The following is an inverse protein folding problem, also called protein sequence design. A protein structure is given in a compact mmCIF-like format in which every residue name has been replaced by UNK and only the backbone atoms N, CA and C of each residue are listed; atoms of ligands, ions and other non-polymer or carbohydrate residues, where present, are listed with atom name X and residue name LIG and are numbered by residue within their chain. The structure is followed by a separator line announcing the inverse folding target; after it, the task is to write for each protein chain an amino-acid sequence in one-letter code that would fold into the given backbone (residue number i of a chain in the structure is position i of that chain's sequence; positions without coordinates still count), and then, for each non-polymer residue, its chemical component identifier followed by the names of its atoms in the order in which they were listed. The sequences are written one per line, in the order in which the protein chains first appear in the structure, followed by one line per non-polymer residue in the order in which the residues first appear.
data_IF_133392253253
#
_entry.id   IF_133392253253
#
_cell.length_a   1.000
_cell.length_b   1.000
_cell.length_c   1.000
_cell.angle_alpha   90.00
_cell.angle_beta   90.00
_cell.angle_gamma   90.00
#
_symmetry.space_group_name_H-M   'P 1'
#
loop_
_entity.id
_entity.type
_entity.pdbx_description
1 polymer ?
#
# COMPACT_ATOMS: atom_id res chain seq x y z
N UNK A 1 22.98 -24.01 1.00
CA UNK A 1 23.03 -22.64 1.86
C UNK A 1 22.44 -21.66 0.64
N UNK A 2 22.71 -21.52 -0.16
CA UNK A 2 22.62 -19.84 -0.91
C UNK A 2 20.64 -19.02 -0.89
N UNK A 3 20.09 -19.94 -0.64
CA UNK A 3 18.75 -20.31 -1.05
C UNK A 3 18.21 -19.32 0.06
N UNK A 4 18.58 -19.67 1.26
CA UNK A 4 18.22 -18.85 2.74
C UNK A 4 18.40 -17.28 2.45
N UNK A 5 19.57 -16.52 2.32
CA UNK A 5 20.50 -15.49 1.87
C UNK A 5 18.90 -14.62 0.85
N UNK A 6 19.05 -14.78 -0.53
CA UNK A 6 17.73 -14.57 -0.75
C UNK A 6 16.94 -14.22 -0.73
N UNK A 7 16.24 -14.96 0.27
CA UNK A 7 14.69 -14.73 0.74
C UNK A 7 14.90 -14.03 1.79
N UNK A 8 15.84 -13.78 2.98
CA UNK A 8 16.03 -12.67 3.61
C UNK A 8 16.49 -11.04 3.26
N UNK A 9 16.96 -11.17 1.82
CA UNK A 9 16.94 -10.17 1.00
C UNK A 9 15.52 -10.18 0.14
N UNK A 10 15.00 -10.70 -0.01
CA UNK A 10 13.67 -10.59 -0.92
C UNK A 10 12.50 -9.98 0.79
N UNK A 11 12.53 -10.37 1.93
CA UNK A 11 11.49 -9.63 2.49
C UNK A 11 11.65 -8.30 3.00
N UNK A 12 13.29 -7.88 3.43
CA UNK A 12 13.72 -7.16 3.48
C UNK A 12 13.71 -5.82 2.46
N UNK A 13 13.62 -6.10 1.65
CA UNK A 13 13.66 -5.15 -0.06
C UNK A 13 11.95 -4.99 -0.15
N UNK A 14 11.20 -5.89 0.17
CA UNK A 14 9.81 -5.90 0.44
C UNK A 14 9.24 -4.76 1.17
N UNK A 15 9.60 -4.82 2.69
CA UNK A 15 9.63 -3.60 3.64
C UNK A 15 10.00 -2.34 3.71
N UNK A 16 11.06 -2.61 2.84
CA UNK A 16 12.12 -1.21 2.47
C UNK A 16 11.02 -0.58 1.35
N UNK A 17 10.57 -1.46 0.18
CA UNK A 17 9.66 -1.23 -1.09
C UNK A 17 8.03 -0.04 -0.24
N UNK A 18 7.98 -1.02 0.50
CA UNK A 18 6.17 -0.58 1.35
C UNK A 18 6.61 0.67 2.08
N UNK A 19 7.68 0.30 3.31
CA UNK A 19 7.60 1.95 3.68
C UNK A 19 8.12 3.31 2.96
N UNK A 20 9.19 2.26 1.51
CA UNK A 20 9.64 3.78 0.65
C UNK A 20 8.31 4.07 0.17
N UNK A 21 7.40 3.64 -0.10
CA UNK A 21 5.77 3.93 -0.89
C UNK A 21 4.87 4.83 -0.12
N UNK A 22 4.64 3.70 1.28
CA UNK A 22 4.17 4.51 2.31
C UNK A 22 4.40 6.00 2.40
N UNK A 23 5.74 6.16 2.87
CA UNK A 23 6.62 7.46 3.02
C UNK A 23 6.39 8.50 1.98
N UNK A 24 6.51 8.03 0.75
CA UNK A 24 6.25 9.10 -0.52
C UNK A 24 4.92 9.75 -0.33
N UNK A 25 3.74 8.54 -0.39
CA UNK A 25 2.03 8.59 -0.18
C UNK A 25 2.00 9.76 0.84
N UNK A 26 2.27 9.32 2.15
CA UNK A 26 2.48 10.34 3.05
C UNK A 26 3.00 12.13 3.03
N UNK A 27 3.89 11.81 2.59
CA UNK A 27 4.69 13.51 2.04
C UNK A 27 3.87 14.08 1.04
N UNK A 28 3.36 13.40 0.04
CA UNK A 28 2.76 13.89 -1.16
C UNK A 28 1.29 14.30 -0.51
N UNK A 29 1.02 13.63 0.25
CA UNK A 29 -0.25 13.72 0.69
C UNK A 29 -0.45 15.25 1.91
N UNK A 30 0.79 15.49 2.56
CA UNK A 30 0.73 16.77 3.38
C UNK A 30 1.01 17.77 2.70
N UNK A 31 2.04 17.76 1.67
CA UNK A 31 2.30 19.07 0.89
C UNK A 31 1.18 19.21 -0.08
N UNK A 32 0.00 18.42 -0.39
CA UNK A 32 -0.99 18.55 -0.70
C UNK A 32 -2.22 19.43 -0.15
N UNK A 33 -1.92 19.02 1.14
CA UNK A 33 -2.89 19.38 1.78
C UNK A 33 -2.78 21.16 2.44
N UNK A 34 -1.30 21.46 2.82
CA UNK A 34 -0.93 22.54 2.78
C UNK A 34 -1.17 23.49 1.60
N UNK A 35 -0.96 23.11 0.30
CA UNK A 35 -1.53 23.57 -0.56
C UNK A 35 -2.67 24.31 -1.23
N UNK A 36 -3.79 23.02 -0.91
CA UNK A 36 -4.96 23.74 -0.82
C UNK A 36 -5.35 24.58 0.17
N UNK A 37 -4.79 24.17 1.71
CA UNK A 37 -5.35 25.34 2.57
C UNK A 37 -4.99 26.98 2.57
N UNK A 38 -3.99 27.17 1.48
CA UNK A 38 -3.57 28.53 0.63
C UNK A 38 -4.05 28.82 -0.48
N UNK A 39 -4.85 28.06 -1.08
CA UNK A 39 -6.27 28.72 -1.87
C UNK A 39 -7.42 28.62 -1.17
N UNK A 40 -7.88 28.03 -0.45
CA UNK A 40 -9.26 28.16 0.09
C UNK A 40 -9.21 29.19 1.19
N UNK A 41 -9.95 30.58 0.69
CA UNK A 41 -9.94 31.40 1.74
C UNK A 41 -11.28 31.59 2.73
N UNK A 42 -11.36 31.07 3.76
CA UNK A 42 -12.52 30.88 4.33
C UNK A 42 -12.87 29.97 5.38
N UNK A 43 -12.04 29.36 5.95
CA UNK A 43 -11.80 28.41 6.90
C UNK A 43 -10.94 28.78 7.99
N UNK A 44 -11.05 27.56 9.05
CA UNK A 44 -9.65 28.09 10.08
C UNK A 44 -8.67 26.91 9.29
N UNK A 45 -7.51 27.01 9.08
CA UNK A 45 -6.53 26.45 8.02
C UNK A 45 -6.49 25.85 9.40
N UNK A 46 -6.82 24.94 10.45
CA UNK A 46 -6.11 24.11 11.13
C UNK A 46 -7.35 23.00 10.89
N UNK A 47 -8.86 23.32 10.48
CA UNK A 47 -9.83 22.45 10.48
C UNK A 47 -9.66 22.22 8.94
N UNK A 48 -9.45 23.28 7.94
CA UNK A 48 -9.27 22.85 6.66
C UNK A 48 -8.00 21.30 6.21
N UNK A 49 -6.78 21.82 7.17
CA UNK A 49 -5.77 20.86 7.18
C UNK A 49 -6.72 19.51 7.32
N UNK A 50 -7.02 19.20 8.65
CA UNK A 50 -7.96 18.48 9.39
C UNK A 50 -8.91 17.28 8.03
N UNK A 51 -9.35 18.34 7.17
CA UNK A 51 -10.37 17.82 6.30
C UNK A 51 -9.61 17.12 5.24
N UNK A 52 -9.03 17.79 4.52
CA UNK A 52 -8.14 17.55 3.36
C UNK A 52 -7.10 15.68 3.88
N UNK A 53 -6.94 15.83 5.21
CA UNK A 53 -6.45 14.40 5.79
C UNK A 53 -7.21 13.52 5.49
N UNK A 54 -8.60 13.56 6.18
CA UNK A 54 -9.49 12.66 6.26
C UNK A 54 -10.21 12.48 4.71
N UNK A 55 -10.16 13.15 4.18
CA UNK A 55 -10.36 12.66 2.58
C UNK A 55 -9.56 12.60 1.92
N UNK A 56 -8.86 12.44 2.23
CA UNK A 56 -7.27 11.83 1.41
C UNK A 56 -7.28 10.42 1.93
N UNK A 57 -7.21 10.46 3.14
CA UNK A 57 -7.24 8.95 3.92
C UNK A 57 -8.45 8.22 3.36
N UNK A 58 -9.23 8.65 3.60
CA UNK A 58 -10.89 7.77 2.57
C UNK A 58 -10.47 7.29 1.19
N UNK A 59 -10.03 8.36 0.49
CA UNK A 59 -9.47 7.76 -0.90
C UNK A 59 -8.42 7.37 -0.94
N UNK A 60 -7.46 7.53 0.15
CA UNK A 60 -6.37 6.50 0.04
C UNK A 60 -6.83 4.58 0.04
N UNK A 61 -7.74 4.25 1.37
CA UNK A 61 -8.71 3.35 1.56
C UNK A 61 -9.38 2.53 0.32
N UNK A 62 -9.95 3.57 -0.14
CA UNK A 62 -10.92 3.66 -1.51
C UNK A 62 -9.92 2.41 -2.32
N UNK A 63 -8.88 3.54 -2.67
CA UNK A 63 -7.82 3.09 -3.92
C UNK A 63 -7.71 1.88 -3.61
N UNK A 64 -6.92 1.06 -1.89
CA UNK A 64 -6.83 0.09 -1.80
C UNK A 64 -7.76 -1.01 -2.01
N UNK A 65 -9.36 -0.43 -1.80
CA UNK A 65 -9.87 -1.48 -2.13
C UNK A 65 -10.35 -2.00 -3.50
N UNK A 66 -10.37 -0.47 -4.88
CA UNK A 66 -9.86 -1.08 -6.16
C UNK A 66 -9.07 -1.90 -6.52
N UNK A 67 -7.46 -1.51 -5.72
CA UNK A 67 -6.31 -2.52 -6.18
C UNK A 67 -6.55 -3.68 -5.44
N UNK A 68 -7.06 -4.21 -4.42
CA UNK A 68 -7.63 -5.38 -3.52
C UNK A 68 -8.62 -6.53 -4.83
N UNK A 69 -9.75 -5.66 -5.45
CA UNK A 69 -10.14 -6.11 -6.67
C UNK A 69 -9.89 -6.28 -7.76
N UNK A 70 -8.72 -5.39 -8.01
CA UNK A 70 -8.10 -5.92 -9.32
C UNK A 70 -6.56 -7.43 -9.16
N UNK A 71 -6.30 -6.90 -8.21
CA UNK A 71 -5.63 -8.47 -7.60
C UNK A 71 -6.34 -9.66 -7.63
N UNK A 72 -7.43 -9.36 -7.44
CA UNK A 72 -8.59 -10.87 -7.05
C UNK A 72 -8.60 -11.17 -8.67
N UNK A 73 -9.44 -9.96 -9.77
CA UNK A 73 -9.44 -10.48 -11.19
C UNK A 73 -7.95 -10.98 -11.71
N UNK A 74 -7.04 -10.24 -11.08
CA UNK A 74 -5.60 -10.79 -11.95
C UNK A 74 -5.42 -13.06 -11.13
N UNK A 75 -5.70 -12.80 -9.98
CA UNK A 75 -5.53 -14.03 -9.82
C UNK A 75 -6.41 -15.26 -10.28
N UNK A 76 -7.36 -14.80 -10.49
CA UNK A 76 -9.18 -15.30 -11.35
C UNK A 76 -8.09 -15.84 -12.97
N UNK A 77 -7.38 -14.72 -13.48
CA UNK A 77 -7.28 -14.75 -14.78
C UNK A 77 -5.98 -15.76 -14.70
N UNK A 78 -5.17 -15.59 -13.95
CA UNK A 78 -3.93 -16.52 -13.52
C UNK A 78 -3.76 -17.62 -13.21
N UNK A 79 -5.47 -18.26 -12.80
CA UNK A 79 -5.67 -19.16 -11.38
C UNK A 79 -4.74 -20.34 -11.72
N UNK A 80 -4.41 -20.93 -13.29
CA UNK A 80 -3.51 -22.25 -13.23
C UNK A 80 -2.03 -22.11 -12.14
N UNK A 81 -1.72 -20.66 -12.18
CA UNK A 81 -0.37 -20.26 -11.65
C UNK A 81 -0.44 -20.69 -10.11
N UNK A 82 -1.20 -19.82 -9.90
CA UNK A 82 -2.21 -20.19 -7.84
C UNK A 82 -2.85 -21.50 -7.43
N UNK A 83 -3.14 -22.19 -8.31
CA UNK A 83 -3.93 -23.43 -8.12
C UNK A 83 -2.74 -24.45 -6.87
N UNK A 84 -3.43 -24.86 -6.09
CA UNK A 84 -2.53 -25.31 -4.99
C UNK A 84 -1.27 -25.19 -4.62
N UNK A 85 -0.97 -23.59 -4.61
CA UNK A 85 -0.17 -22.63 -3.45
C UNK A 85 -0.71 -22.49 -2.79
N UNK A 86 0.29 -22.11 -1.55
CA UNK A 86 -0.29 -21.37 -0.20
C UNK A 86 0.18 -20.37 -0.20
N UNK A 87 -1.00 -19.20 -0.81
CA UNK A 87 -0.53 -18.02 -1.07
C UNK A 87 -1.58 -17.22 0.15
N UNK A 88 -1.05 -17.26 1.20
CA UNK A 88 -1.37 -16.15 2.51
C UNK A 88 -2.04 -14.59 1.99
N UNK A 89 -3.14 -14.03 2.49
CA UNK A 89 -3.00 -12.83 2.81
C UNK A 89 -2.31 -11.48 2.96
N UNK A 90 -0.74 -12.09 3.35
CA UNK A 90 0.45 -11.65 3.48
C UNK A 90 1.43 -11.60 2.31
N UNK A 91 1.04 -11.97 1.27
CA UNK A 91 2.23 -12.61 0.28
C UNK A 91 1.84 -13.99 -0.25
N UNK A 92 3.31 -14.38 -0.93
CA UNK A 92 3.78 -15.62 -1.40
C UNK A 92 4.50 -15.73 -0.44
N UNK A 93 4.72 -17.22 0.16
CA UNK A 93 5.52 -18.05 1.34
C UNK A 93 6.98 -18.00 0.41
N UNK A 94 8.26 -18.02 0.74
CA UNK A 94 9.68 -17.95 -0.05
C UNK A 94 9.65 -19.04 -0.05
N UNK A 95 9.35 -20.40 -0.07
CA UNK A 95 9.64 -21.92 -0.29
C UNK A 95 8.90 -21.89 -2.05
N UNK A 96 7.76 -20.96 -2.22
CA UNK A 96 6.88 -21.63 -2.84
C UNK A 96 7.13 -20.44 -3.80
N UNK A 97 8.16 -19.60 -4.08
CA UNK A 97 8.76 -18.35 -4.66
C UNK A 97 10.40 -18.67 -5.41
N UNK A 98 10.89 -19.87 -4.71
CA UNK A 98 12.12 -20.49 -5.51
C UNK A 98 11.40 -21.40 -5.78
N UNK A 99 10.80 -21.70 -5.97
CA UNK A 99 10.39 -23.15 -6.81
C UNK A 99 9.69 -22.93 -8.29
N UNK A 100 9.65 -21.78 -8.43
CA UNK A 100 9.48 -21.10 -9.82
C UNK A 100 9.61 -21.29 -11.09
N UNK A 101 9.20 -21.80 -12.31
CA UNK A 101 9.99 -20.81 -13.44
C UNK A 101 9.73 -19.71 -13.80
N UNK A 102 10.43 -19.08 -14.22
CA UNK A 102 10.55 -17.62 -15.05
C UNK A 102 9.83 -16.84 -14.96
N UNK A 103 8.67 -17.83 -16.13
CA UNK A 103 7.66 -17.20 -16.35
C UNK A 103 6.34 -17.33 -15.17
N UNK A 104 6.53 -18.05 -14.51
CA UNK A 104 5.42 -18.04 -12.87
C UNK A 104 6.16 -16.86 -12.27
N UNK A 105 7.72 -17.22 -12.05
CA UNK A 105 8.22 -15.93 -10.92
C UNK A 105 8.01 -14.45 -11.80
N UNK A 106 7.46 -14.02 -12.47
CA UNK A 106 6.93 -13.12 -13.21
C UNK A 106 5.65 -13.00 -12.77
N UNK A 107 4.44 -13.57 -12.85
CA UNK A 107 3.24 -13.24 -12.60
C UNK A 107 3.11 -13.23 -11.26
N UNK A 108 3.75 -13.99 -10.09
CA UNK A 108 4.08 -14.25 -8.61
C UNK A 108 4.72 -12.55 -8.21
N UNK A 109 5.71 -11.91 -9.05
CA UNK A 109 6.09 -10.62 -8.38
C UNK A 109 5.26 -9.87 -8.46
N UNK A 110 4.01 -9.81 -10.67
CA UNK A 110 2.95 -8.58 -9.90
C UNK A 110 2.42 -9.18 -8.97
N UNK A 111 2.40 -10.22 -8.41
CA UNK A 111 1.06 -10.41 -7.64
C UNK A 111 1.41 -9.75 -6.14
N UNK A 112 2.81 -9.80 -6.00
CA UNK A 112 3.10 -9.24 -4.65
C UNK A 112 3.45 -7.77 -4.93
N UNK A 113 3.31 -7.37 -6.15
CA UNK A 113 3.25 -5.64 -6.01
C UNK A 113 1.69 -5.00 -5.75
N UNK A 114 0.82 -5.60 -6.47
CA UNK A 114 -0.07 -5.50 -6.09
C UNK A 114 -1.27 -5.89 -3.89
N UNK A 115 -0.10 -6.29 -3.52
CA UNK A 115 0.21 -6.87 -2.08
C UNK A 115 0.68 -5.69 -1.68
N UNK A 116 2.08 -5.07 -2.05
CA UNK A 116 2.64 -4.21 -0.94
C UNK A 116 1.77 -2.77 -1.30
N UNK A 117 1.47 -2.47 -2.40
CA UNK A 117 0.35 -1.22 -2.83
C UNK A 117 -0.61 -1.24 -2.22
N UNK A 118 -1.54 -2.43 -2.38
CA UNK A 118 -3.01 -2.19 -1.36
C UNK A 118 -2.32 -2.04 0.02
N UNK A 119 -1.42 -2.73 0.59
CA UNK A 119 -1.05 -2.01 2.19
C UNK A 119 -0.09 -1.01 2.29
N UNK A 120 0.21 -0.15 1.22
CA UNK A 120 0.99 0.76 1.85
C UNK A 120 -0.50 2.13 1.67
N UNK A 121 -1.37 1.99 0.59
CA UNK A 121 -2.10 2.48 1.14
C UNK A 121 -3.03 2.57 1.87
N UNK A 122 -3.71 1.27 2.75
CA UNK A 122 -3.99 1.20 3.93
C UNK A 122 -3.34 2.00 4.86
N UNK A 123 -2.03 1.70 5.09
CA UNK A 123 -1.44 2.41 5.92
C UNK A 123 -1.22 3.76 6.04
N UNK A 124 -0.80 4.49 4.93
CA UNK A 124 -1.10 5.97 4.47
C UNK A 124 -2.31 6.18 4.78
N UNK A 125 -3.26 5.47 4.59
CA UNK A 125 -4.44 6.41 4.49
C UNK A 125 -5.01 6.21 6.24
N UNK A 126 -4.64 4.90 7.11
CA UNK A 126 -4.23 5.15 8.08
C UNK A 126 -4.01 6.20 9.32
N UNK A 127 -2.73 6.62 8.51
CA UNK A 127 -2.18 7.50 8.99
C UNK A 127 -2.72 9.19 9.41
N UNK A 128 -3.51 9.31 7.69
CA UNK A 128 -4.00 10.55 7.62
C UNK A 128 -4.82 10.59 8.57
N UNK A 129 -6.09 9.53 8.62
CA UNK A 129 -6.89 9.61 9.71
C UNK A 129 -6.65 10.02 11.01
N UNK A 130 -5.32 9.05 11.23
CA UNK A 130 -4.81 9.53 12.72
C UNK A 130 -4.06 11.11 13.04
N UNK A 131 -3.34 11.59 11.94
CA UNK A 131 -3.20 12.80 11.84
C UNK A 131 -4.14 13.68 11.80
N UNK A 132 -5.53 13.42 11.23
CA UNK A 132 -6.68 14.17 11.17
C UNK A 132 -7.49 13.88 12.52
N UNK A 133 -7.56 13.00 13.16
CA UNK A 133 -8.10 13.23 14.69
C UNK A 133 -7.36 13.60 15.30
N UNK A 134 -5.74 13.68 15.60
CA UNK A 134 -5.33 14.45 16.51
C UNK A 134 -5.69 15.86 16.29
N UNK A 135 -5.53 16.46 14.93
CA UNK A 135 -5.83 17.85 14.76
C UNK A 135 -7.02 18.46 15.35
N UNK A 136 -8.44 17.20 15.11
CA UNK A 136 -9.81 17.76 15.73
C UNK A 136 -9.48 17.94 16.92
N UNK A 137 -8.50 16.91 18.00
CA UNK A 137 -8.46 17.23 19.12
C UNK A 137 -7.77 18.42 19.69
N UNK A 138 -7.24 18.96 19.06
CA UNK A 138 -6.14 20.46 19.27
C UNK A 138 -7.21 21.84 18.72
N UNK A 139 -7.81 21.31 18.41
CA UNK A 139 -8.61 22.64 17.70
C UNK A 139 -10.22 23.01 18.70
#
# INVERSE_FOLDING_TARGET
MPRLDQNNMYIKNKQKVMCKLTAILGATTISLSIVFINIYEGENKFVSFSNNMFFTGTMLLTLSIIINFIKNIFIFKNRKYFAGKNIKTKGIDEQTLAALDNKERKVFLKYELFVIVSRSFVIAGVINFVISAIIVLLV
#
